data_IF_003475702991
#
_entry.id   IF_003475702991
#
_cell.length_a   1.000
_cell.length_b   1.000
_cell.length_c   1.000
_cell.angle_alpha   90.00
_cell.angle_beta   90.00
_cell.angle_gamma   90.00
#
_symmetry.space_group_name_H-M   'P 1'
#
loop_
_entity.id
_entity.type
_entity.pdbx_description
1 polymer ?
#
# COMPACT_ATOMS: atom_id res chain seq x y z
N UNK A 1 -3.47 6.06 -6.76
CA UNK A 1 -3.72 5.87 -4.92
C UNK A 1 -3.87 4.43 -5.25
N UNK A 2 -3.78 3.22 -4.00
CA UNK A 2 -3.89 2.22 -3.25
C UNK A 2 -5.21 2.55 -2.03
N UNK A 3 -6.14 1.76 -2.18
CA UNK A 3 -7.45 1.89 -1.16
C UNK A 3 -7.47 0.26 -0.62
N UNK A 4 -7.56 0.72 0.54
CA UNK A 4 -8.07 -0.61 1.39
C UNK A 4 -9.66 -0.71 2.11
N UNK A 5 -10.45 -1.10 1.70
CA UNK A 5 -12.13 -1.46 2.04
C UNK A 5 -12.51 -1.44 3.39
N UNK A 6 -11.57 -2.83 3.71
CA UNK A 6 -12.01 -2.63 5.66
C UNK A 6 -11.64 -1.93 6.35
N UNK A 7 -11.20 -0.76 5.96
CA UNK A 7 -10.67 0.42 7.01
C UNK A 7 -11.61 1.19 7.04
N UNK A 8 -12.65 1.39 5.64
CA UNK A 8 -13.95 1.77 6.29
C UNK A 8 -14.76 2.45 7.16
N UNK A 9 -14.85 3.67 7.95
CA UNK A 9 -15.41 4.26 8.85
C UNK A 9 -14.54 3.71 10.28
N UNK A 10 -13.23 3.56 10.22
CA UNK A 10 -12.10 3.16 10.94
C UNK A 10 -11.75 4.86 11.87
N UNK A 11 -11.85 4.63 12.90
CA UNK A 11 -12.01 6.18 13.66
C UNK A 11 -10.03 6.37 13.16
N UNK A 12 -9.78 7.80 13.00
CA UNK A 12 -8.77 8.87 12.62
C UNK A 12 -8.23 9.63 13.63
N UNK A 13 -7.29 10.18 13.47
CA UNK A 13 -6.83 11.51 14.72
C UNK A 13 -7.16 12.86 13.31
N UNK A 14 -7.35 13.50 13.77
CA UNK A 14 -7.68 15.16 13.19
C UNK A 14 -6.83 15.31 12.22
N UNK A 15 -5.25 15.20 12.78
CA UNK A 15 -4.10 15.50 11.79
C UNK A 15 -4.22 14.39 10.72
N UNK A 16 -4.76 12.67 10.65
CA UNK A 16 -4.72 11.92 9.95
C UNK A 16 -5.10 12.23 8.64
N UNK A 17 -6.77 12.41 9.13
CA UNK A 17 -7.92 12.85 8.36
C UNK A 17 -7.83 14.24 7.15
N UNK A 18 -6.47 14.77 7.48
CA UNK A 18 -6.19 16.15 6.24
C UNK A 18 -5.67 15.42 5.44
N UNK A 19 -4.78 14.19 5.67
CA UNK A 19 -4.48 13.97 4.28
C UNK A 19 -4.98 12.61 3.54
N UNK A 20 -6.67 12.24 4.48
CA UNK A 20 -7.44 11.61 3.48
C UNK A 20 -8.17 10.97 4.63
N UNK A 21 -9.04 9.69 4.09
CA UNK A 21 -9.80 9.04 4.63
C UNK A 21 -9.27 7.92 5.23
N UNK A 22 -9.76 6.75 5.94
CA UNK A 22 -8.98 5.72 6.81
C UNK A 22 -8.68 4.85 5.75
N UNK A 23 -9.34 4.31 4.78
CA UNK A 23 -9.64 3.64 3.55
C UNK A 23 -8.15 3.62 2.76
N UNK A 24 -7.64 5.54 2.49
CA UNK A 24 -6.67 5.66 1.71
C UNK A 24 -5.64 4.95 2.00
N UNK A 25 -4.76 3.79 1.83
CA UNK A 25 -3.61 3.03 2.10
C UNK A 25 -2.42 3.58 1.58
N UNK A 26 -2.25 4.31 0.43
CA UNK A 26 -0.65 4.84 -0.27
C UNK A 26 -0.71 5.54 -1.44
N UNK A 27 -0.05 6.39 -1.49
CA UNK A 27 -0.19 7.27 -2.72
C UNK A 27 1.10 7.43 -3.47
N UNK A 28 1.32 6.52 -4.99
CA UNK A 28 2.50 6.87 -5.16
C UNK A 28 2.55 7.57 -5.98
N UNK A 29 3.25 8.96 -5.48
CA UNK A 29 3.70 9.70 -5.80
C UNK A 29 4.85 10.41 -6.61
N UNK A 30 5.36 9.36 -7.17
CA UNK A 30 6.91 8.75 -8.13
C UNK A 30 6.68 10.04 -9.58
N UNK A 31 5.37 9.54 -10.30
CA UNK A 31 5.29 10.08 -11.72
C UNK A 31 5.09 11.62 -11.55
N UNK A 32 5.39 11.85 -12.83
CA UNK A 32 5.69 13.63 -12.47
C UNK A 32 4.72 14.15 -13.96
N UNK A 33 4.00 13.11 -14.76
CA UNK A 33 2.98 13.30 -15.77
C UNK A 33 2.13 12.44 -15.48
N UNK A 34 0.53 12.89 -16.16
CA UNK A 34 -0.77 12.14 -15.91
C UNK A 34 -0.39 10.65 -15.94
N UNK A 35 -0.93 9.62 -15.45
CA UNK A 35 -0.70 8.09 -15.96
C UNK A 35 -1.82 7.84 -16.54
N UNK A 36 -1.24 7.15 -17.41
CA UNK A 36 -2.15 6.65 -18.86
C UNK A 36 -2.79 5.28 -18.49
N UNK A 37 -1.93 4.57 -17.95
CA UNK A 37 -2.01 2.94 -17.30
C UNK A 37 -1.72 2.48 -15.93
N UNK A 38 -2.15 1.35 -15.78
CA UNK A 38 -1.51 0.21 -14.82
C UNK A 38 -2.12 -1.19 -14.81
N UNK A 39 -1.51 -1.70 -14.10
CA UNK A 39 -1.39 -3.40 -13.99
C UNK A 39 -0.73 -3.95 -12.31
N UNK A 40 -1.28 -4.87 -11.61
CA UNK A 40 -1.20 -5.54 -10.76
C UNK A 40 -0.38 -6.51 -11.64
N UNK A 41 0.81 -6.88 -10.79
CA UNK A 41 1.70 -8.16 -11.17
C UNK A 41 0.91 -9.86 -10.42
N UNK A 42 0.47 -10.25 -11.17
CA UNK A 42 -0.25 -11.36 -10.74
C UNK A 42 0.65 -12.78 -10.06
N UNK A 43 1.96 -12.61 -10.02
CA UNK A 43 2.85 -13.15 -9.41
C UNK A 43 3.52 -12.72 -8.07
N UNK A 44 3.78 -11.22 -8.25
CA UNK A 44 4.01 -10.60 -6.71
C UNK A 44 3.58 -9.92 -6.11
N UNK A 45 2.85 -9.92 -4.50
CA UNK A 45 1.85 -9.12 -4.29
C UNK A 45 2.56 -7.98 -3.77
N UNK A 46 1.46 -6.82 -3.85
CA UNK A 46 2.04 -5.60 -4.00
C UNK A 46 2.88 -4.67 -5.26
N UNK A 47 2.98 -5.59 -5.79
CA UNK A 47 3.76 -5.23 -7.41
C UNK A 47 2.47 -4.12 -8.49
N UNK A 48 3.27 -3.23 -8.77
CA UNK A 48 2.29 -2.71 -9.48
C UNK A 48 3.42 -1.96 -10.62
N UNK A 49 2.73 -1.88 -11.87
CA UNK A 49 3.37 -1.66 -13.27
C UNK A 49 2.87 -0.08 -13.63
N UNK A 50 3.15 0.58 -13.96
CA UNK A 50 2.14 2.04 -14.04
C UNK A 50 2.95 2.62 -15.60
N UNK A 51 2.29 3.53 -16.27
CA UNK A 51 2.46 4.48 -17.46
C UNK A 51 2.40 5.58 -17.53
N UNK A 52 2.90 6.50 -17.82
CA UNK A 52 2.73 8.11 -17.62
C UNK A 52 2.80 8.49 -18.79
N UNK A 53 1.96 9.81 -19.74
CA UNK A 53 2.25 10.73 -20.84
C UNK A 53 3.53 10.90 -21.21
N UNK A 54 4.38 11.30 -20.02
CA UNK A 54 5.77 11.55 -20.20
C UNK A 54 7.12 10.62 -21.10
N UNK A 55 6.38 9.36 -20.80
CA UNK A 55 7.25 8.06 -21.31
C UNK A 55 8.02 7.26 -20.48
N UNK A 56 7.19 7.58 -19.30
CA UNK A 56 8.06 7.38 -17.89
C UNK A 56 7.31 5.60 -17.42
N UNK A 57 7.62 4.73 -17.30
CA UNK A 57 7.37 3.35 -16.76
C UNK A 57 7.89 3.20 -15.54
N UNK A 58 7.20 3.17 -14.45
CA UNK A 58 7.62 2.42 -12.99
C UNK A 58 7.27 1.00 -12.81
N UNK A 59 8.09 0.32 -12.18
CA UNK A 59 7.72 -0.81 -11.49
C UNK A 59 7.77 -0.66 -9.82
N UNK A 60 7.01 -1.01 -8.82
CA UNK A 60 7.05 -0.02 -7.65
C UNK A 60 6.62 -1.26 -7.01
N UNK A 61 6.96 -1.69 -5.36
CA UNK A 61 6.12 -2.05 -4.75
C UNK A 61 5.87 -1.40 -3.09
N UNK A 62 5.00 -1.46 -2.27
CA UNK A 62 4.77 -0.70 -1.11
C UNK A 62 5.52 -1.40 -0.33
N UNK A 63 5.83 -0.79 0.81
CA UNK A 63 6.61 -1.20 2.03
C UNK A 63 5.56 -2.52 3.04
N UNK A 64 6.17 -3.46 3.43
CA UNK A 64 5.20 -4.69 4.13
C UNK A 64 4.30 -3.40 5.09
N UNK A 65 5.52 -3.15 5.63
CA UNK A 65 4.78 -2.09 7.03
C UNK A 65 3.69 -1.19 6.64
N UNK A 66 3.15 -0.66 5.64
CA UNK A 66 2.31 0.08 5.17
C UNK A 66 1.09 -0.76 4.99
N UNK A 67 0.77 -2.02 4.28
CA UNK A 67 -0.10 -2.64 4.73
C UNK A 67 -0.26 -4.17 5.28
N UNK A 68 0.50 -4.16 6.46
CA UNK A 68 0.32 -5.07 6.87
C UNK A 68 0.37 -4.56 8.81
N UNK A 69 -0.66 -5.15 9.40
CA UNK A 69 -1.14 -4.41 10.74
C UNK A 69 -0.46 -5.00 11.86
N UNK A 70 0.29 -4.83 12.95
CA UNK A 70 1.37 -4.73 14.02
C UNK A 70 0.60 -5.98 14.51
N UNK A 71 -0.41 -6.43 15.08
CA UNK A 71 -1.39 -7.76 14.90
C UNK A 71 -1.10 -8.80 14.04
N UNK A 72 -0.81 -9.07 12.54
CA UNK A 72 -0.30 -10.04 12.04
C UNK A 72 1.12 -10.80 12.26
N UNK A 73 2.05 -10.11 12.93
CA UNK A 73 3.65 -10.80 13.22
C UNK A 73 3.45 -11.85 13.82
N UNK A 74 3.40 -13.37 13.05
CA UNK A 74 4.08 -14.55 13.83
C UNK A 74 4.18 -14.16 15.66
N UNK A 75 3.22 -14.62 16.12
CA UNK A 75 3.55 -15.21 17.60
C UNK A 75 4.79 -15.91 17.19
N UNK A 76 6.02 -15.37 18.19
CA UNK A 76 7.23 -16.63 18.38
C UNK A 76 6.25 -17.52 19.31
N UNK A 77 6.47 -18.39 18.31
CA UNK A 77 6.03 -20.18 19.08
C UNK A 77 7.48 -20.13 19.86
N UNK A 78 7.16 -20.28 21.23
CA UNK A 78 8.15 -20.12 22.31
C UNK A 78 8.73 -21.82 22.00
N UNK A 79 10.36 -21.45 21.85
CA UNK A 79 11.11 -22.88 21.48
C UNK A 79 10.97 -23.87 22.47
N UNK A 80 10.44 -24.78 22.10
CA UNK A 80 10.58 -26.12 22.78
C UNK A 80 11.54 -26.76 22.95
N UNK A 81 11.86 -26.38 24.36
CA UNK A 81 13.64 -26.27 25.11
C UNK A 81 13.47 -28.15 25.25
N UNK A 82 14.12 -28.53 24.35
CA UNK A 82 14.50 -30.42 24.66
C UNK A 82 15.39 -30.31 25.40
#
# INVERSE_FOLDING_TARGET
MVWDLSRINEEQTVEDAEDGPPELLFTHGGHTAKISDFSWNPCEDWVISSVAEDNILHIWQMAEKIYRDEDDAPREEPLKRS
#
